data_IF_985452690599
#
_entry.id   IF_985452690599
#
_cell.length_a   1.000
_cell.length_b   1.000
_cell.length_c   1.000
_cell.angle_alpha   90.00
_cell.angle_beta   90.00
_cell.angle_gamma   90.00
#
_symmetry.space_group_name_H-M   'P 1'
#
loop_
_entity.id
_entity.type
_entity.pdbx_description
1 polymer ?
#
# COMPACT_ATOMS: atom_id res chain seq x y z
N UNK A 1 8.84 -58.05 17.39
CA UNK A 1 8.88 -57.31 16.51
C UNK A 1 8.13 -56.21 16.54
N UNK A 2 7.80 -55.18 16.54
CA UNK A 2 7.43 -53.73 17.07
C UNK A 2 7.62 -52.78 15.91
N UNK A 3 6.30 -52.89 15.42
CA UNK A 3 5.67 -51.80 14.48
C UNK A 3 5.76 -50.21 15.49
N UNK A 4 6.89 -49.11 14.97
CA UNK A 4 7.01 -48.13 15.20
C UNK A 4 5.95 -47.31 14.30
N UNK A 5 5.26 -46.58 14.95
CA UNK A 5 3.97 -45.95 13.71
C UNK A 5 4.69 -44.41 14.24
N UNK A 6 5.38 -44.40 12.81
CA UNK A 6 5.27 -42.66 12.58
C UNK A 6 4.19 -41.89 12.73
N UNK A 7 4.08 -40.99 13.18
CA UNK A 7 2.95 -39.97 13.35
C UNK A 7 3.78 -38.80 12.77
N UNK A 8 3.55 -38.59 11.39
CA UNK A 8 3.54 -37.05 10.95
C UNK A 8 2.42 -36.25 11.41
N UNK A 9 3.10 -35.66 12.34
CA UNK A 9 2.34 -33.70 12.52
C UNK A 9 2.33 -32.86 11.37
N UNK A 10 1.56 -33.27 10.13
CA UNK A 10 1.87 -32.02 9.47
C UNK A 10 0.91 -30.76 10.27
N UNK A 11 1.81 -30.02 10.90
CA UNK A 11 1.96 -29.07 11.25
C UNK A 11 1.37 -27.70 10.38
N UNK A 12 0.16 -27.57 10.03
CA UNK A 12 -0.15 -26.25 8.77
C UNK A 12 0.11 -24.99 9.93
N UNK A 13 1.15 -24.61 9.46
CA UNK A 13 1.85 -23.04 9.96
C UNK A 13 0.75 -22.62 9.80
N UNK A 14 -0.41 -21.70 10.24
CA UNK A 14 -0.82 -20.59 9.76
C UNK A 14 -0.29 -19.33 10.13
N UNK A 15 0.23 -18.55 8.89
CA UNK A 15 1.20 -17.28 9.36
C UNK A 15 0.09 -16.26 9.71
N UNK A 16 -0.44 -16.25 10.60
CA UNK A 16 -1.23 -15.28 11.05
C UNK A 16 -0.26 -13.57 10.96
N UNK A 17 -0.36 -12.81 9.91
CA UNK A 17 0.66 -11.18 9.59
C UNK A 17 -0.35 -10.78 10.43
N UNK A 18 -0.01 -10.26 11.61
CA UNK A 18 -0.81 -9.08 12.76
C UNK A 18 0.29 -8.10 12.52
N UNK A 19 -0.43 -7.20 12.01
CA UNK A 19 -0.01 -5.76 12.55
C UNK A 19 0.53 -5.68 14.09
N UNK A 20 2.11 -5.20 14.11
CA UNK A 20 2.67 -5.57 15.83
C UNK A 20 2.94 -3.74 15.95
N UNK A 21 1.64 -3.51 16.83
CA UNK A 21 1.71 -2.13 17.23
C UNK A 21 2.90 -1.40 18.26
N UNK A 22 4.49 -2.25 18.00
CA UNK A 22 5.41 -1.91 18.91
C UNK A 22 5.98 -0.56 18.40
N UNK A 23 5.81 0.73 19.11
CA UNK A 23 6.86 1.88 18.83
C UNK A 23 7.87 2.23 18.22
N UNK A 24 8.50 1.00 17.32
CA UNK A 24 10.02 1.35 16.31
C UNK A 24 9.44 0.37 15.35
N UNK A 25 8.18 0.63 14.80
CA UNK A 25 8.30 -0.21 13.69
C UNK A 25 7.46 1.18 12.52
N UNK A 26 7.52 0.74 11.24
CA UNK A 26 6.65 1.32 10.32
C UNK A 26 5.30 0.76 9.90
N UNK A 27 4.67 0.88 10.63
CA UNK A 27 3.38 -0.41 9.76
C UNK A 27 2.96 -0.17 8.48
N UNK A 28 3.41 0.94 7.99
CA UNK A 28 3.18 1.11 6.47
C UNK A 28 4.27 0.51 5.56
N UNK A 29 5.26 -0.07 6.19
CA UNK A 29 6.14 -0.81 4.91
C UNK A 29 5.74 -1.85 5.26
N UNK A 30 6.13 -2.87 5.73
CA UNK A 30 5.14 -3.97 5.80
C UNK A 30 3.91 -3.71 5.15
N UNK A 31 3.23 -2.98 4.61
CA UNK A 31 1.21 -3.43 4.40
C UNK A 31 1.29 -2.72 2.75
N UNK A 32 2.62 -1.84 2.53
CA UNK A 32 2.53 -0.89 1.43
C UNK A 32 2.57 -1.94 0.24
N UNK A 33 3.07 -3.33 0.17
CA UNK A 33 3.09 -3.97 -0.96
C UNK A 33 1.59 -4.38 -1.12
N UNK A 34 0.62 -4.68 -0.40
CA UNK A 34 -0.66 -4.96 -0.34
C UNK A 34 -1.54 -4.02 -0.14
N UNK A 35 -1.31 -2.59 0.33
CA UNK A 35 -2.20 -1.17 0.51
C UNK A 35 -3.47 -2.04 1.13
N UNK A 36 -3.37 -2.80 1.99
CA UNK A 36 -4.58 -3.45 2.76
C UNK A 36 -4.52 -3.02 3.92
N UNK A 37 -5.48 -2.09 4.75
CA UNK A 37 -5.63 -1.63 5.87
C UNK A 37 -5.16 -2.57 7.08
N UNK A 38 -4.12 -2.36 7.88
CA UNK A 38 -4.10 -3.51 8.65
C UNK A 38 -5.31 -4.12 9.65
N UNK A 39 -6.17 -4.88 9.38
CA UNK A 39 -7.82 -5.05 10.00
C UNK A 39 -8.51 -3.79 10.75
N UNK A 40 -8.34 -2.52 10.72
CA UNK A 40 -8.76 -1.35 11.03
C UNK A 40 -10.09 -1.01 10.11
N UNK A 41 -10.41 -1.62 9.08
CA UNK A 41 -11.36 -1.44 8.17
C UNK A 41 -11.50 -2.66 7.05
N UNK A 42 -12.89 -3.38 6.71
CA UNK A 42 -12.84 -3.84 5.77
C UNK A 42 -12.10 -3.40 4.36
N UNK A 43 -12.02 -3.71 3.21
CA UNK A 43 -12.03 -2.81 1.60
C UNK A 43 -12.88 -2.37 1.02
N UNK A 44 -12.89 -1.36 0.51
CA UNK A 44 -14.60 -1.22 0.22
C UNK A 44 -15.18 -1.78 -1.19
N UNK A 45 -15.94 -2.26 -1.05
CA UNK A 45 -16.49 -2.98 -1.79
C UNK A 45 -17.71 -1.81 -3.07
N UNK A 46 -18.20 -1.27 -2.26
CA UNK A 46 -18.85 0.23 -3.21
C UNK A 46 -17.71 0.65 -3.98
N UNK A 47 -18.60 1.56 -5.17
CA UNK A 47 -17.67 2.06 -6.09
C UNK A 47 -16.85 3.64 -5.36
N UNK A 48 -15.40 3.78 -6.10
CA UNK A 48 -14.67 4.45 -5.36
C UNK A 48 -15.26 5.93 -4.83
N UNK A 49 -15.41 6.47 -3.84
CA UNK A 49 -16.03 8.11 -3.59
C UNK A 49 -15.06 9.38 -3.83
N UNK A 50 -13.83 8.26 -4.22
CA UNK A 50 -12.72 9.47 -4.99
C UNK A 50 -12.54 9.54 -6.20
N UNK A 51 -12.45 10.62 -6.72
CA UNK A 51 -11.44 10.85 -8.08
C UNK A 51 -10.64 11.08 -8.16
N UNK A 52 -9.53 10.27 -8.60
CA UNK A 52 -7.90 10.28 -8.75
C UNK A 52 -7.42 10.63 -10.33
N UNK A 53 -7.25 11.87 -10.20
CA UNK A 53 -7.03 12.19 -11.77
C UNK A 53 -5.54 12.68 -12.50
N UNK A 54 -5.09 12.89 -13.31
CA UNK A 54 -3.78 13.50 -13.71
C UNK A 54 -3.49 14.85 -14.28
N UNK A 55 -2.61 15.71 -14.01
CA UNK A 55 -2.57 16.82 -14.94
C UNK A 55 -2.42 16.64 -16.43
N UNK A 56 -2.01 15.46 -17.20
CA UNK A 56 -1.81 15.11 -18.58
C UNK A 56 -2.46 13.56 -18.56
N UNK A 57 -2.72 13.54 -19.90
CA UNK A 57 -3.32 11.96 -20.55
C UNK A 57 -2.24 11.17 -20.43
N UNK A 58 -1.18 11.25 -20.67
CA UNK A 58 0.21 9.89 -20.72
C UNK A 58 1.43 10.43 -19.58
N UNK A 59 2.31 9.15 -19.26
CA UNK A 59 3.44 9.49 -18.62
C UNK A 59 4.06 8.82 -19.80
N UNK A 60 5.46 9.94 -19.89
CA UNK A 60 6.44 9.77 -20.42
C UNK A 60 7.71 9.35 -19.44
N UNK A 61 8.78 9.17 -20.21
CA UNK A 61 9.56 8.64 -19.00
C UNK A 61 10.29 10.00 -18.88
N UNK A 62 10.79 10.45 -17.55
CA UNK A 62 11.91 11.83 -17.39
C UNK A 62 11.01 12.52 -17.12
N UNK A 63 9.20 12.51 -17.01
CA UNK A 63 8.12 13.64 -16.65
C UNK A 63 7.52 13.88 -15.10
N UNK A 64 7.88 14.69 -14.96
CA UNK A 64 7.35 15.11 -13.68
C UNK A 64 5.79 14.81 -14.05
N UNK A 65 4.28 14.54 -13.52
CA UNK A 65 2.86 14.33 -13.32
C UNK A 65 2.16 14.69 -12.05
N UNK A 66 1.61 15.37 -12.11
CA UNK A 66 0.65 15.46 -10.85
C UNK A 66 -0.59 14.34 -10.67
N UNK A 67 -0.32 14.07 -9.58
CA UNK A 67 -1.62 13.17 -9.30
C UNK A 67 -2.66 13.98 -8.25
N UNK A 68 -3.97 14.25 -8.67
CA UNK A 68 -4.78 15.27 -7.79
C UNK A 68 -5.73 13.99 -7.50
N UNK A 69 -6.41 13.28 -6.45
CA UNK A 69 -7.20 13.09 -5.32
C UNK A 69 -8.69 14.02 -4.41
N UNK A 70 -9.67 14.31 -4.93
CA UNK A 70 -10.65 15.08 -5.15
C UNK A 70 -11.96 13.76 -4.16
N UNK A 71 -12.58 13.81 -3.75
CA UNK A 71 -13.52 13.25 -2.68
C UNK A 71 -15.09 14.10 -3.52
N UNK A 72 -15.66 13.09 -3.87
CA UNK A 72 -17.26 13.37 -4.22
C UNK A 72 -17.92 13.79 -3.56
N UNK A 73 -18.99 14.99 -3.30
CA UNK A 73 -19.90 15.16 -2.28
C UNK A 73 -20.81 13.84 -2.05
N UNK A 74 -21.46 14.02 -0.76
CA UNK A 74 -20.83 14.45 0.43
C UNK A 74 -19.36 13.90 0.90
N UNK A 75 -18.75 13.35 0.82
CA UNK A 75 -17.93 12.72 0.98
C UNK A 75 -16.25 13.47 1.36
N UNK A 76 -15.46 13.41 2.29
CA UNK A 76 -14.44 13.91 2.81
C UNK A 76 -13.29 12.64 2.85
N UNK A 77 -12.04 12.82 2.99
CA UNK A 77 -10.65 12.07 3.32
C UNK A 77 -9.90 12.73 4.34
N UNK A 78 -9.55 11.96 5.65
CA UNK A 78 -8.89 12.55 6.74
C UNK A 78 -7.09 12.05 5.99
N UNK A 79 -7.26 11.51 5.10
CA UNK A 79 -5.40 10.95 4.60
C UNK A 79 -5.44 10.01 3.60
N UNK A 80 -4.70 9.57 3.06
CA UNK A 80 -4.37 9.10 1.51
C UNK A 80 -3.52 8.17 1.68
N UNK A 81 -3.17 7.58 1.38
CA UNK A 81 -2.14 6.39 0.83
C UNK A 81 -1.52 6.08 -0.56
N UNK A 82 -1.19 6.34 -1.54
CA UNK A 82 -1.20 6.12 -3.14
C UNK A 82 0.16 5.18 -3.64
N UNK A 83 0.17 4.95 -4.72
CA UNK A 83 1.17 4.22 -5.74
C UNK A 83 0.55 4.15 -6.91
N UNK A 84 1.88 4.55 -7.94
CA UNK A 84 1.72 4.00 -9.29
C UNK A 84 2.04 2.50 -9.46
N UNK A 85 1.45 2.19 -10.40
CA UNK A 85 1.63 -0.08 -10.08
C UNK A 85 2.06 0.11 -11.79
N UNK A 86 3.09 -0.90 -11.92
CA UNK A 86 3.09 -1.54 -13.69
C UNK A 86 1.37 -2.48 -13.91
N UNK A 87 1.17 -2.78 -14.70
CA UNK A 87 -0.76 -3.64 -14.45
C UNK A 87 0.06 -4.88 -14.67
N UNK A 88 1.20 -5.40 -15.31
CA UNK A 88 1.84 -6.57 -15.47
C UNK A 88 2.30 -7.28 -14.40
N UNK A 89 3.05 -6.80 -13.01
CA UNK A 89 4.13 -7.26 -12.59
C UNK A 89 3.76 -7.12 -11.32
N UNK A 90 2.48 -5.99 -11.31
CA UNK A 90 1.89 -5.09 -9.95
C UNK A 90 2.84 -4.22 -8.81
N UNK A 91 4.24 -4.47 -9.25
CA UNK A 91 5.14 -3.53 -8.58
C UNK A 91 4.96 -2.05 -8.96
N UNK A 92 5.47 -1.57 -7.90
CA UNK A 92 5.11 0.14 -7.81
C UNK A 92 6.31 0.50 -8.98
N UNK A 93 6.19 1.46 -9.39
CA UNK A 93 6.75 2.57 -10.54
C UNK A 93 6.56 3.99 -10.15
N UNK A 94 8.21 4.56 -10.74
CA UNK A 94 8.10 6.00 -10.59
C UNK A 94 8.77 6.15 -9.18
N UNK A 95 8.73 7.41 -9.18
CA UNK A 95 9.10 8.05 -7.43
C UNK A 95 8.43 9.20 -7.17
N UNK A 96 7.82 9.97 -5.64
CA UNK A 96 6.98 10.65 -5.75
C UNK A 96 7.66 11.89 -5.01
N UNK A 97 8.20 13.22 -5.23
CA UNK A 97 8.39 14.36 -4.83
C UNK A 97 8.57 14.45 -3.53
N UNK A 98 9.76 14.19 -2.65
CA UNK A 98 9.72 14.63 -1.47
C UNK A 98 9.72 15.82 -0.95
N UNK A 99 10.23 16.80 -1.45
CA UNK A 99 9.85 18.44 -1.47
C UNK A 99 8.39 18.47 -1.16
N UNK A 100 7.85 17.94 -1.53
CA UNK A 100 6.33 18.56 -0.82
C UNK A 100 5.33 17.98 0.43
N UNK A 101 5.72 19.06 0.91
CA UNK A 101 5.06 19.34 2.70
C UNK A 101 3.91 18.59 3.21
N UNK A 102 3.08 18.52 1.73
CA UNK A 102 1.86 17.45 2.27
C UNK A 102 1.59 15.97 2.54
N UNK A 103 3.13 15.61 1.72
CA UNK A 103 2.73 13.93 1.76
C UNK A 103 4.09 13.81 2.62
N UNK A 104 4.27 12.48 3.22
CA UNK A 104 5.17 11.40 3.44
C UNK A 104 5.39 10.55 2.47
N UNK A 105 6.74 10.20 2.05
CA UNK A 105 6.72 9.05 1.43
C UNK A 105 7.54 7.83 2.08
N UNK A 106 7.15 6.89 1.43
CA UNK A 106 7.93 5.48 2.34
C UNK A 106 8.52 4.52 1.00
N UNK A 107 9.08 3.77 1.72
CA UNK A 107 9.70 2.35 0.48
C UNK A 107 8.87 1.51 0.20
N UNK A 108 8.47 1.03 -0.81
CA UNK A 108 7.85 0.08 -0.79
C UNK A 108 8.41 -0.81 -2.51
N UNK A 109 8.17 -1.75 -2.96
CA UNK A 109 8.90 -3.19 -3.28
C UNK A 109 9.84 -2.60 -3.80
N UNK A 110 11.17 -2.47 -2.61
CA UNK A 110 12.53 -2.60 -2.25
C UNK A 110 12.83 -1.18 -3.23
N UNK A 111 11.79 -0.24 -3.64
CA UNK A 111 11.81 0.89 -4.43
C UNK A 111 12.25 2.08 -3.61
N UNK A 112 13.04 2.97 -3.45
CA UNK A 112 12.81 4.31 -2.85
C UNK A 112 11.70 5.10 -3.17
N UNK A 113 10.95 5.83 -2.08
CA UNK A 113 9.85 7.08 -2.52
C UNK A 113 8.78 6.60 -3.12
N UNK A 114 8.76 5.36 -3.46
CA UNK A 114 7.45 4.33 -4.25
C UNK A 114 6.15 4.87 -3.85
N UNK A 115 5.54 5.45 -3.27
CA UNK A 115 4.53 5.36 -2.01
C UNK A 115 4.34 7.15 -1.51
N UNK A 116 3.73 7.76 -1.50
CA UNK A 116 3.09 8.69 -0.97
C UNK A 116 2.24 8.85 0.06
N UNK A 117 1.83 9.49 1.42
CA UNK A 117 1.10 8.87 2.16
C UNK A 117 0.88 10.74 2.42
N UNK A 118 -0.52 10.95 3.22
CA UNK A 118 -0.63 12.52 3.70
C UNK A 118 0.41 12.69 5.01
N UNK A 119 0.82 13.87 4.82
CA UNK A 119 2.14 14.03 6.09
C UNK A 119 0.86 14.84 6.76
N UNK A 120 0.46 14.64 8.09
CA UNK A 120 -0.09 15.56 9.14
C UNK A 120 0.77 16.48 9.80
#
# INVERSE_FOLDING_TARGET
>A
MHTLAMVLWTTTILLEVKCQEDELWDPWADNCESMVPCNLTEPQTYPMPYIVTLNRPYINSDQAVYVYIRALPPFSFQGFMIQARDDKTGQAVGEFDTDNRKIRVINCFGKPDSTAMHAD
#
